data_IF_106310618360
#
_entry.id   IF_106310618360
#
_cell.length_a   1.000
_cell.length_b   1.000
_cell.length_c   1.000
_cell.angle_alpha   90.00
_cell.angle_beta   90.00
_cell.angle_gamma   90.00
#
_symmetry.space_group_name_H-M   'P 1'
#
loop_
_entity.id
_entity.type
_entity.pdbx_description
1 polymer ?
#
# COMPACT_ATOMS: atom_id res chain seq x y z
N UNK A 1 19.25 27.20 22.23
CA UNK A 1 18.70 25.95 22.49
C UNK A 1 18.50 25.52 20.67
N UNK A 2 18.76 24.99 19.93
CA UNK A 2 18.67 24.62 18.97
C UNK A 2 18.98 23.40 18.29
N UNK A 3 17.69 22.55 18.15
CA UNK A 3 17.42 21.04 18.66
C UNK A 3 18.33 20.21 17.37
N UNK A 4 18.30 18.93 17.46
CA UNK A 4 18.36 17.70 17.07
C UNK A 4 18.82 17.53 15.50
N UNK A 5 19.80 16.89 14.99
CA UNK A 5 20.09 16.37 13.98
C UNK A 5 20.31 14.85 14.61
N UNK A 6 19.43 13.56 14.43
CA UNK A 6 20.22 12.26 13.77
C UNK A 6 19.85 11.81 12.29
N UNK A 7 20.28 12.75 11.08
CA UNK A 7 19.90 12.36 10.07
C UNK A 7 21.72 11.34 9.69
N UNK A 8 21.72 10.28 9.81
CA UNK A 8 22.40 9.55 9.32
C UNK A 8 23.10 10.01 7.90
N UNK A 9 24.06 10.81 7.80
CA UNK A 9 24.55 11.32 6.40
C UNK A 9 24.58 10.53 5.02
N UNK A 10 24.78 9.12 5.28
CA UNK A 10 24.30 8.51 4.59
C UNK A 10 23.37 8.26 3.40
N UNK A 11 22.04 8.05 3.70
CA UNK A 11 21.00 8.37 3.61
C UNK A 11 20.51 9.46 2.47
N UNK A 12 20.91 10.67 2.55
CA UNK A 12 20.91 11.85 2.04
C UNK A 12 21.97 12.06 1.30
N UNK A 13 23.02 11.32 1.32
CA UNK A 13 23.96 10.96 0.14
C UNK A 13 23.41 10.10 -1.11
N UNK A 14 22.95 9.11 -0.33
CA UNK A 14 22.51 8.04 -1.33
C UNK A 14 21.00 8.79 -2.14
N UNK A 15 20.16 9.95 -1.70
CA UNK A 15 19.04 10.00 -1.96
C UNK A 15 19.58 11.48 -3.25
N UNK A 16 20.41 11.78 -2.98
CA UNK A 16 21.18 13.07 -3.47
C UNK A 16 21.79 12.03 -4.92
N UNK A 17 22.47 11.18 -4.91
CA UNK A 17 22.79 9.70 -6.07
C UNK A 17 21.96 9.31 -6.63
N UNK A 18 20.61 9.59 -6.31
CA UNK A 18 19.15 9.31 -7.62
C UNK A 18 18.66 10.46 -7.98
N UNK A 19 18.41 11.55 -7.17
CA UNK A 19 17.91 12.96 -7.31
C UNK A 19 18.82 14.02 -7.09
N UNK A 20 19.32 14.65 -7.92
CA UNK A 20 20.20 15.72 -7.49
C UNK A 20 20.01 16.80 -7.33
N UNK A 21 18.43 17.36 -7.92
CA UNK A 21 17.61 18.23 -7.66
C UNK A 21 16.64 18.83 -6.24
N UNK A 22 17.06 16.82 -5.52
CA UNK A 22 17.16 17.30 -3.81
C UNK A 22 18.29 17.65 -2.52
N UNK A 23 19.09 17.55 -3.18
CA UNK A 23 20.60 18.83 -2.39
C UNK A 23 20.50 20.15 -2.96
N UNK A 24 20.29 20.45 -3.58
CA UNK A 24 20.36 21.82 -4.41
C UNK A 24 19.85 23.15 -3.67
N UNK A 25 18.61 23.04 -2.89
CA UNK A 25 18.34 23.30 -1.68
C UNK A 25 19.20 23.65 -0.56
N UNK A 26 19.68 22.76 0.09
CA UNK A 26 20.19 22.60 1.15
C UNK A 26 21.31 23.11 0.86
N UNK A 27 22.40 23.38 -0.37
CA UNK A 27 23.53 24.07 -0.09
C UNK A 27 22.99 25.74 -0.46
N UNK A 28 21.86 25.81 -0.99
CA UNK A 28 21.57 27.47 -0.85
C UNK A 28 21.45 28.05 0.70
N UNK A 29 20.97 26.33 1.25
CA UNK A 29 20.57 27.28 3.31
C UNK A 29 21.60 27.15 3.86
N UNK A 30 22.83 26.47 3.28
CA UNK A 30 24.27 25.98 4.28
C UNK A 30 24.88 27.21 3.82
N UNK A 31 25.08 28.13 3.02
CA UNK A 31 25.87 29.36 2.64
C UNK A 31 25.15 30.41 3.82
N UNK A 32 23.98 30.12 3.96
CA UNK A 32 22.97 30.98 4.44
C UNK A 32 23.35 31.26 6.24
N UNK A 33 23.42 29.89 6.67
CA UNK A 33 23.47 29.36 8.06
C UNK A 33 24.72 29.98 8.58
N UNK A 34 25.59 29.85 7.80
CA UNK A 34 27.64 30.27 8.15
C UNK A 34 27.52 31.68 8.72
N UNK A 35 26.36 32.54 8.52
CA UNK A 35 26.53 33.84 9.00
C UNK A 35 25.94 34.06 10.00
N UNK A 36 25.27 33.18 10.74
CA UNK A 36 24.56 33.29 11.91
C UNK A 36 25.22 32.66 13.40
N UNK A 37 25.78 31.33 12.92
CA UNK A 37 26.21 30.69 13.61
C UNK A 37 27.59 31.33 15.05
N UNK A 38 27.10 31.85 16.04
CA UNK A 38 28.24 32.44 17.27
C UNK A 38 28.75 31.23 18.60
N UNK A 39 29.16 30.24 17.91
CA UNK A 39 29.39 29.23 18.81
C UNK A 39 30.10 28.45 18.32
N UNK A 40 31.54 27.85 18.53
CA UNK A 40 32.78 27.41 18.20
C UNK A 40 32.60 25.68 17.81
N UNK A 41 31.55 25.54 18.85
CA UNK A 41 31.39 24.17 18.22
C UNK A 41 29.92 23.60 17.15
N UNK A 42 29.54 25.18 16.80
CA UNK A 42 28.69 24.91 15.33
C UNK A 42 29.14 25.10 14.26
N UNK A 43 30.22 25.88 14.41
CA UNK A 43 31.17 26.29 13.52
C UNK A 43 31.82 24.59 12.82
N UNK A 44 32.41 24.11 13.76
CA UNK A 44 33.08 22.96 14.11
C UNK A 44 32.39 21.55 13.16
N UNK A 45 31.29 21.69 13.88
CA UNK A 45 29.83 20.49 13.57
C UNK A 45 29.37 21.12 11.81
N UNK A 46 29.41 22.48 11.69
CA UNK A 46 29.03 22.82 10.42
C UNK A 46 30.08 22.43 9.27
N UNK A 47 32.03 23.12 9.78
CA UNK A 47 33.01 22.63 8.87
C UNK A 47 32.91 20.75 8.39
N UNK A 48 32.79 19.79 9.94
CA UNK A 48 32.65 18.60 9.31
C UNK A 48 31.41 18.71 8.76
N UNK A 49 30.05 18.84 8.87
CA UNK A 49 29.36 18.26 7.93
C UNK A 49 29.70 19.35 6.52
N UNK A 50 29.76 19.69 5.90
CA UNK A 50 30.54 20.57 4.85
C UNK A 50 31.85 19.48 4.01
N UNK A 51 32.78 19.38 5.04
CA UNK A 51 34.00 18.09 4.89
C UNK A 51 33.50 16.66 4.05
N UNK A 52 32.08 16.83 4.55
CA UNK A 52 31.47 15.51 4.76
C UNK A 52 30.41 15.45 3.08
N UNK A 53 29.74 16.64 3.35
CA UNK A 53 29.31 16.67 2.23
C UNK A 53 29.95 16.95 0.69
N UNK A 54 31.24 17.44 1.28
CA UNK A 54 32.12 17.76 0.06
C UNK A 54 32.77 16.41 -0.79
N UNK A 55 32.85 15.62 -0.17
CA UNK A 55 33.59 13.94 0.15
C UNK A 55 32.29 13.23 -0.61
N UNK A 56 30.89 13.41 0.23
CA UNK A 56 29.97 12.70 -0.96
C UNK A 56 29.59 13.26 -2.01
N UNK A 57 29.59 14.59 -2.81
CA UNK A 57 29.85 15.08 -3.80
C UNK A 57 30.84 14.42 -4.74
N UNK A 58 31.98 13.95 -4.09
CA UNK A 58 33.50 13.56 -4.56
C UNK A 58 32.98 12.53 -4.96
N UNK A 59 32.48 11.59 -3.90
CA UNK A 59 31.68 9.76 -4.49
C UNK A 59 31.06 10.21 -5.51
N UNK A 60 29.99 11.08 -5.75
CA UNK A 60 29.07 11.09 -6.35
C UNK A 60 29.46 11.47 -7.66
N UNK A 61 30.56 12.38 -7.90
CA UNK A 61 30.82 12.75 -9.29
C UNK A 61 32.20 11.29 -9.79
N UNK A 62 32.16 10.70 -8.97
CA UNK A 62 33.51 9.26 -9.37
C UNK A 62 32.52 7.78 -9.18
N UNK A 63 31.20 7.83 -8.74
CA UNK A 63 30.62 6.79 -8.84
C UNK A 63 29.69 6.89 -10.06
N UNK A 64 29.71 5.94 -10.84
CA UNK A 64 28.73 5.92 -11.86
C UNK A 64 26.91 5.06 -11.46
N UNK A 65 26.25 6.29 -11.27
CA UNK A 65 25.37 6.56 -10.75
C UNK A 65 24.28 4.78 -11.15
N UNK A 66 24.46 4.84 -12.69
CA UNK A 66 23.72 3.77 -13.21
C UNK A 66 24.60 2.68 -13.33
N UNK A 67 25.73 2.19 -12.63
CA UNK A 67 26.44 1.21 -12.86
C UNK A 67 26.59 0.76 -11.36
N UNK A 68 26.58 1.35 -10.58
CA UNK A 68 25.95 1.28 -8.89
C UNK A 68 24.81 0.41 -8.70
N UNK A 69 23.79 1.62 -9.07
CA UNK A 69 22.22 1.26 -9.42
C UNK A 69 22.29 -0.19 -10.32
N UNK A 70 22.64 -0.39 -11.11
CA UNK A 70 23.05 -1.83 -11.85
C UNK A 70 23.33 -3.07 -10.92
N UNK A 71 24.94 -2.73 -10.64
CA UNK A 71 25.46 -3.28 -9.35
C UNK A 71 24.65 -3.97 -8.40
N UNK A 72 23.66 -3.15 -7.75
CA UNK A 72 22.32 -3.13 -6.49
C UNK A 72 20.88 -4.02 -6.97
N UNK A 73 20.85 -3.66 -8.58
CA UNK A 73 19.81 -4.25 -9.47
C UNK A 73 20.19 -5.68 -9.24
N UNK A 74 21.68 -6.05 -10.06
CA UNK A 74 22.38 -7.40 -10.20
C UNK A 74 22.63 -8.07 -8.98
N UNK A 75 22.59 -7.41 -7.61
CA UNK A 75 22.55 -8.08 -6.63
C UNK A 75 21.46 -8.39 -5.80
N UNK A 76 20.07 -7.82 -6.00
CA UNK A 76 18.93 -7.56 -5.97
C UNK A 76 18.25 -8.85 -6.68
N UNK A 77 18.97 -9.14 -7.72
CA UNK A 77 18.41 -10.22 -8.56
C UNK A 77 19.10 -11.41 -8.45
N UNK A 78 19.90 -11.76 -7.10
CA UNK A 78 21.04 -12.81 -7.21
C UNK A 78 20.66 -13.61 -6.10
N UNK A 79 19.39 -12.86 -5.32
CA UNK A 79 19.02 -13.90 -4.62
C UNK A 79 17.94 -14.45 -4.64
N UNK A 80 17.11 -15.50 -3.80
CA UNK A 80 16.52 -16.70 -4.39
C UNK A 80 15.23 -16.20 -4.26
N UNK A 81 14.68 -14.94 -3.60
CA UNK A 81 13.58 -14.40 -3.30
C UNK A 81 13.21 -12.72 -3.19
N UNK A 82 12.70 -11.71 -3.57
CA UNK A 82 12.75 -10.18 -3.18
C UNK A 82 12.25 -10.19 -1.52
N UNK A 83 12.30 -8.95 -1.44
CA UNK A 83 12.06 -9.14 0.51
C UNK A 83 11.39 -8.54 0.31
N UNK A 84 9.95 -7.75 -0.44
CA UNK A 84 8.63 -7.94 -0.40
C UNK A 84 8.04 -9.32 -0.29
N UNK A 85 8.10 -10.53 -1.21
CA UNK A 85 7.58 -11.73 -0.90
C UNK A 85 8.57 -12.55 0.34
N UNK A 86 9.58 -12.71 0.51
CA UNK A 86 10.13 -13.07 2.04
C UNK A 86 9.02 -12.30 3.29
N UNK A 87 9.45 -11.19 3.18
CA UNK A 87 8.46 -10.23 4.44
C UNK A 87 6.71 -10.73 4.38
N UNK A 88 6.54 -11.17 3.22
CA UNK A 88 4.64 -11.22 3.30
C UNK A 88 4.76 -12.95 3.79
N UNK A 89 5.40 -13.44 3.27
CA UNK A 89 5.56 -15.22 3.74
C UNK A 89 5.85 -15.70 5.29
N UNK A 90 6.57 -13.93 5.86
CA UNK A 90 6.72 -14.35 7.07
C UNK A 90 6.23 -13.25 7.76
N UNK A 91 5.15 -12.37 7.60
CA UNK A 91 4.23 -11.17 8.11
C UNK A 91 3.47 -11.87 9.29
N UNK A 92 3.50 -13.20 9.47
CA UNK A 92 2.26 -14.31 10.73
C UNK A 92 3.19 -14.06 11.70
N UNK A 93 5.07 -13.91 11.62
CA UNK A 93 5.98 -14.16 12.57
C UNK A 93 5.57 -13.29 13.88
N UNK A 94 5.16 -13.83 15.10
CA UNK A 94 5.12 -13.52 16.22
C UNK A 94 6.55 -12.96 16.77
N UNK A 95 6.89 -11.48 16.65
CA UNK A 95 8.83 -11.40 17.03
C UNK A 95 8.48 -10.78 18.41
N UNK A 96 9.42 -11.27 19.52
CA UNK A 96 9.98 -10.41 20.84
C UNK A 96 9.92 -8.88 20.65
N UNK A 97 11.11 -8.48 20.05
CA UNK A 97 11.09 -7.18 19.07
C UNK A 97 11.09 -7.21 17.54
N UNK A 98 9.81 -6.07 17.44
CA UNK A 98 9.41 -5.58 16.24
C UNK A 98 10.42 -5.63 15.08
N UNK A 99 11.92 -5.11 15.48
CA UNK A 99 13.02 -4.81 14.31
C UNK A 99 13.11 -6.50 13.97
N UNK A 100 13.08 -7.48 14.71
CA UNK A 100 13.22 -8.98 13.96
C UNK A 100 12.46 -9.45 12.94
N UNK A 101 11.62 -8.48 12.45
CA UNK A 101 10.55 -9.02 11.37
C UNK A 101 11.22 -8.07 10.17
N UNK A 102 12.24 -7.48 10.18
CA UNK A 102 13.04 -7.16 9.24
C UNK A 102 14.67 -7.79 9.31
N UNK A 103 15.00 -7.63 10.59
CA UNK A 103 16.48 -8.21 10.43
C UNK A 103 16.68 -9.58 10.09
N UNK A 104 15.65 -10.21 11.02
CA UNK A 104 15.54 -11.58 10.32
C UNK A 104 15.93 -12.11 9.17
N UNK A 105 15.46 -10.92 7.65
CA UNK A 105 15.16 -11.14 6.89
C UNK A 105 16.39 -11.15 5.61
N UNK A 106 16.92 -10.08 6.67
CA UNK A 106 18.61 -9.96 6.03
C UNK A 106 19.76 -10.63 5.03
N UNK A 107 19.59 -11.81 6.33
CA UNK A 107 20.23 -12.82 5.45
C UNK A 107 19.83 -13.56 4.22
N UNK A 108 18.53 -13.29 4.00
CA UNK A 108 17.60 -14.22 2.52
C UNK A 108 17.49 -13.23 1.81
N UNK A 109 18.04 -11.99 1.43
CA UNK A 109 18.23 -11.19 0.54
C UNK A 109 19.08 -9.96 0.05
N UNK A 110 20.41 -10.61 -0.75
CA UNK A 110 21.47 -10.00 -1.14
C UNK A 110 21.00 -8.43 -1.22
N UNK A 111 21.51 -7.41 -0.50
CA UNK A 111 22.01 -5.91 -0.79
C UNK A 111 21.09 -4.75 -0.13
N UNK A 112 19.96 -5.55 0.91
CA UNK A 112 19.80 -4.97 1.88
C UNK A 112 20.20 -4.34 2.87
N UNK A 113 20.99 -5.90 3.88
CA UNK A 113 21.75 -5.69 4.88
C UNK A 113 22.96 -4.45 4.45
N UNK A 114 23.53 -4.80 2.93
CA UNK A 114 24.82 -3.97 2.92
C UNK A 114 24.30 -2.31 2.63
N UNK A 115 23.14 -2.03 2.57
CA UNK A 115 22.16 -0.28 2.22
C UNK A 115 22.01 -0.15 3.81
N UNK A 116 21.20 -1.28 3.94
CA UNK A 116 20.46 -0.72 5.36
C UNK A 116 20.81 -1.95 6.54
N UNK A 117 22.51 -1.29 7.28
CA UNK A 117 22.73 -2.59 8.43
C UNK A 117 21.95 -2.69 9.26
N UNK A 118 22.25 -3.83 10.34
CA UNK A 118 21.31 -3.73 11.68
C UNK A 118 22.01 -3.22 12.65
N UNK A 119 20.90 -2.42 12.91
CA UNK A 119 20.70 -1.11 14.00
C UNK A 119 19.57 -1.74 15.11
N UNK A 120 20.00 -2.00 15.89
CA UNK A 120 18.81 -2.15 17.08
C UNK A 120 18.25 -0.78 17.79
N UNK A 121 19.06 0.43 17.56
CA UNK A 121 18.52 2.10 17.88
C UNK A 121 17.46 2.37 17.10
N UNK A 122 17.27 2.19 15.96
CA UNK A 122 16.35 2.12 15.08
C UNK A 122 14.76 2.13 15.58
N UNK A 123 14.29 3.06 15.35
CA UNK A 123 11.95 2.22 15.87
C UNK A 123 12.19 1.22 14.32
N UNK A 124 10.78 0.31 14.34
CA UNK A 124 10.36 -0.54 13.56
C UNK A 124 9.58 0.67 12.40
N UNK A 125 9.49 1.70 12.97
CA UNK A 125 8.87 2.51 11.66
C UNK A 125 9.78 3.18 10.72
N UNK A 126 10.79 3.50 11.27
CA UNK A 126 11.97 3.89 10.38
C UNK A 126 12.73 2.34 9.53
N UNK A 127 12.62 1.54 10.21
CA UNK A 127 13.14 0.25 9.61
C UNK A 127 12.02 -0.17 8.49
N UNK A 128 10.63 0.02 9.05
CA UNK A 128 9.85 0.14 7.90
C UNK A 128 9.53 0.82 6.83
N UNK A 129 9.93 2.04 6.84
CA UNK A 129 10.44 3.13 5.92
C UNK A 129 11.62 2.88 4.97
N UNK A 130 12.83 2.23 5.62
CA UNK A 130 13.98 1.94 5.11
C UNK A 130 13.65 0.64 3.66
N UNK A 131 12.85 -0.18 4.52
CA UNK A 131 12.42 -1.38 3.74
C UNK A 131 11.34 -0.82 2.61
N UNK A 132 10.30 -0.16 2.62
CA UNK A 132 9.36 0.25 1.70
C UNK A 132 9.89 1.02 0.51
N UNK A 133 11.25 1.80 0.84
CA UNK A 133 12.12 2.59 -0.17
C UNK A 133 13.02 1.17 -1.05
N UNK A 134 13.51 0.33 -0.25
CA UNK A 134 13.98 -0.52 -0.78
C UNK A 134 13.23 -1.27 -1.87
N UNK A 135 12.20 -2.03 -1.15
CA UNK A 135 11.25 -2.45 -1.89
C UNK A 135 10.58 -1.96 -3.54
N UNK A 136 10.13 -0.51 -3.49
CA UNK A 136 9.78 0.36 -4.64
C UNK A 136 11.29 0.94 -5.49
N UNK A 137 12.45 1.31 -5.34
CA UNK A 137 13.26 1.60 -5.88
C UNK A 137 13.99 0.06 -6.33
N UNK A 138 14.40 -0.74 -5.90
CA UNK A 138 15.35 -1.52 -5.93
C UNK A 138 14.60 -2.65 -6.74
N UNK A 139 13.29 -3.31 -6.32
CA UNK A 139 12.17 -4.24 -6.97
C UNK A 139 11.59 -3.54 -7.76
N UNK A 140 11.08 -2.40 -8.00
CA UNK A 140 10.80 -1.71 -8.50
C UNK A 140 9.03 -2.47 -8.65
N UNK A 141 8.40 -2.95 -7.57
CA UNK A 141 7.21 -3.66 -7.29
C UNK A 141 6.37 -2.63 -6.70
N UNK A 142 5.29 -2.27 -6.93
CA UNK A 142 4.46 -1.38 -5.89
C UNK A 142 3.43 -2.58 -5.44
N UNK A 143 3.68 -4.36 -5.79
CA UNK A 143 3.68 -5.35 -5.01
C UNK A 143 2.97 -5.26 -3.62
N UNK A 144 3.74 -4.25 -2.82
CA UNK A 144 3.98 -4.44 -0.95
C UNK A 144 2.91 -3.51 -1.02
N UNK A 145 1.94 -2.61 -1.56
CA UNK A 145 0.49 -2.47 -1.45
C UNK A 145 -0.46 -3.60 -1.90
N UNK A 146 -0.13 -4.25 -2.96
CA UNK A 146 -1.41 -5.25 -2.75
C UNK A 146 -1.23 -6.37 -1.74
N UNK A 147 0.02 -6.69 -0.93
CA UNK A 147 0.16 -7.55 -0.04
C UNK A 147 -0.65 -6.66 1.60
N UNK A 148 0.15 -5.49 1.86
CA UNK A 148 0.34 -5.16 3.09
C UNK A 148 -1.16 -4.10 3.28
N UNK A 149 -1.50 -3.91 3.94
CA UNK A 149 -2.57 -3.29 4.45
C UNK A 149 -2.14 -1.62 5.08
N UNK A 150 -2.35 -0.38 5.03
CA UNK A 150 -1.94 0.77 5.50
C UNK A 150 -2.83 0.74 6.99
N UNK A 151 -2.13 2.12 7.42
CA UNK A 151 -2.65 1.94 9.00
C UNK A 151 -4.03 2.84 9.06
N UNK A 152 -4.71 2.49 9.64
CA UNK A 152 -6.07 3.65 9.83
C UNK A 152 -6.00 4.79 10.07
N UNK A 153 -5.08 5.32 10.98
CA UNK A 153 -4.64 6.74 11.44
C UNK A 153 -3.21 6.59 11.07
N UNK A 154 -2.98 8.39 11.13
CA UNK A 154 -1.23 8.46 11.25
C UNK A 154 -0.33 7.64 12.12
N UNK A 155 0.05 7.20 12.23
CA UNK A 155 1.06 6.16 12.80
C UNK A 155 2.67 6.57 13.08
N UNK A 156 3.37 6.29 14.15
CA UNK A 156 4.62 5.97 13.89
C UNK A 156 4.87 7.42 13.85
N UNK A 157 6.78 7.22 13.76
CA UNK A 157 7.34 8.53 13.79
C UNK A 157 8.54 7.91 13.24
N UNK A 158 8.92 7.96 12.01
CA UNK A 158 10.17 8.50 11.48
C UNK A 158 10.98 9.77 11.47
N UNK A 159 12.08 9.53 12.37
CA UNK A 159 13.97 10.98 12.48
C UNK A 159 12.72 12.07 12.69
N UNK A 160 11.66 12.04 14.03
CA UNK A 160 11.35 12.65 14.76
C UNK A 160 9.71 13.46 13.87
N UNK A 161 9.37 12.77 12.83
CA UNK A 161 8.46 13.45 11.90
C UNK A 161 7.13 12.06 11.78
N UNK A 162 5.61 12.46 11.14
CA UNK A 162 5.01 11.55 11.32
C UNK A 162 5.09 10.85 10.13
N UNK A 163 5.28 9.17 10.17
CA UNK A 163 5.27 8.19 9.36
C UNK A 163 4.61 8.55 7.78
N UNK A 164 5.04 8.59 6.90
CA UNK A 164 4.51 8.55 5.59
C UNK A 164 3.22 7.31 5.40
N UNK A 165 2.05 7.98 4.90
CA UNK A 165 0.92 7.24 5.08
C UNK A 165 1.01 6.19 3.91
N UNK A 166 1.81 6.42 2.75
CA UNK A 166 1.79 5.54 1.84
C UNK A 166 3.46 4.17 2.44
N UNK A 167 3.72 3.70 3.57
CA UNK A 167 4.49 3.10 4.74
C UNK A 167 3.28 2.33 4.60
N UNK A 168 3.09 0.74 4.20
CA UNK A 168 2.26 0.00 4.97
C UNK A 168 2.31 -0.79 6.69
N UNK A 169 1.49 -1.09 7.10
CA UNK A 169 1.58 -1.36 8.22
C UNK A 169 2.80 -2.90 8.52
N UNK A 170 3.42 -3.71 8.21
CA UNK A 170 4.15 -4.53 8.47
C UNK A 170 4.47 -5.17 9.89
N UNK A 171 3.70 -4.38 11.24
CA UNK A 171 3.66 -4.58 12.13
C UNK A 171 2.84 -5.95 13.02
N UNK A 172 1.61 -6.06 12.01
CA UNK A 172 0.53 -6.77 12.96
C UNK A 172 0.40 -7.91 12.05
N UNK A 173 0.35 -9.13 12.40
CA UNK A 173 0.35 -10.56 11.91
C UNK A 173 -1.00 -10.15 11.13
N UNK A 174 -1.97 -9.38 11.69
CA UNK A 174 -3.17 -9.45 10.60
C UNK A 174 -2.84 -8.15 9.25
N UNK A 175 -1.62 -7.25 9.53
CA UNK A 175 -1.67 -6.26 8.36
C UNK A 175 -1.52 -6.95 6.69
N UNK A 176 -1.64 -8.19 6.75
CA UNK A 176 -1.75 -8.81 5.79
C UNK A 176 -3.45 -8.69 4.98
N UNK A 177 -3.27 -7.83 3.57
CA UNK A 177 -4.53 -7.97 3.20
C UNK A 177 -5.46 -8.90 3.15
N UNK A 178 -4.66 -9.93 2.68
CA UNK A 178 -5.64 -11.99 2.45
C UNK A 178 -6.52 -11.52 1.12
N UNK A 179 -6.15 -10.68 0.49
CA UNK A 179 -7.88 -10.63 -0.67
C UNK A 179 -6.67 -11.63 -1.74
N UNK A 180 -7.58 -12.52 -2.27
CA UNK A 180 -6.67 -13.80 -3.30
C UNK A 180 -7.35 -12.83 -4.55
N UNK A 181 -6.18 -12.45 -4.96
CA UNK A 181 -7.09 -11.65 -6.54
C UNK A 181 -5.94 -12.82 -7.67
N UNK A 182 -7.11 -12.54 -8.84
CA UNK A 182 -6.27 -13.34 -10.02
C UNK A 182 -5.48 -12.15 -10.51
N UNK A 183 -4.33 -12.90 -11.97
CA UNK A 183 -3.60 -12.05 -12.44
C UNK A 183 -5.19 -10.71 -13.00
N UNK A 184 -4.61 -9.57 -13.30
CA UNK A 184 -5.21 -8.51 -13.54
C UNK A 184 -5.33 -8.24 -15.57
N UNK A 185 -6.61 -8.21 -15.57
CA UNK A 185 -6.75 -8.36 -16.91
C UNK A 185 -5.39 -7.83 -18.02
N UNK A 186 -4.63 -8.64 -18.88
CA UNK A 186 -3.88 -7.95 -19.20
C UNK A 186 -3.27 -6.61 -20.08
N UNK A 187 -4.68 -6.04 -20.76
CA UNK A 187 -4.55 -5.16 -21.10
C UNK A 187 -5.16 -3.59 -19.73
N UNK A 188 -4.86 -3.96 -18.57
CA UNK A 188 -5.02 -3.13 -17.87
C UNK A 188 -3.39 -2.95 -17.39
N UNK A 189 -2.81 -4.37 -17.50
CA UNK A 189 -1.24 -4.36 -17.88
C UNK A 189 -0.40 -3.90 -19.27
N UNK A 190 -1.25 -2.87 -19.87
CA UNK A 190 -0.67 -2.53 -21.33
C UNK A 190 0.69 -1.08 -20.86
N UNK A 191 1.35 -1.34 -20.13
CA UNK A 191 2.46 -0.43 -19.74
C UNK A 191 3.34 -0.53 -20.63
N UNK A 192 3.58 -1.62 -21.85
CA UNK A 192 5.01 -1.08 -22.69
C UNK A 192 5.09 -0.05 -23.54
N UNK A 193 4.40 1.07 -23.26
CA UNK A 193 4.79 2.14 -23.81
C UNK A 193 6.15 2.94 -23.48
N UNK A 194 7.53 2.67 -24.40
CA UNK A 194 9.24 3.33 -24.48
C UNK A 194 9.06 4.26 -23.38
N UNK A 195 8.13 5.41 -23.55
CA UNK A 195 8.70 6.72 -23.34
C UNK A 195 8.33 6.79 -21.94
N UNK A 196 7.58 6.14 -21.06
CA UNK A 196 6.61 6.22 -19.77
C UNK A 196 7.70 5.20 -18.54
N UNK A 197 8.69 4.68 -19.31
CA UNK A 197 9.42 3.70 -18.13
C UNK A 197 10.33 4.55 -17.25
N UNK A 198 10.69 5.93 -17.71
CA UNK A 198 11.38 6.85 -16.71
C UNK A 198 10.52 7.52 -15.33
N UNK A 199 9.32 7.17 -15.31
CA UNK A 199 8.00 8.23 -15.00
C UNK A 199 7.92 7.18 -13.50
N UNK A 200 8.59 5.93 -13.49
CA UNK A 200 7.96 5.28 -12.65
C UNK A 200 7.81 5.28 -10.99
N UNK A 201 6.81 5.71 -10.37
CA UNK A 201 6.72 6.25 -9.21
C UNK A 201 7.90 6.94 -8.17
N UNK A 202 7.96 8.04 -9.05
CA UNK A 202 9.52 8.96 -8.60
C UNK A 202 9.13 9.62 -7.06
N UNK A 203 9.84 8.31 -6.02
CA UNK A 203 9.74 9.17 -4.59
C UNK A 203 10.17 10.54 -4.74
N UNK A 204 9.71 11.57 -4.60
CA UNK A 204 10.28 12.89 -4.28
C UNK A 204 10.17 13.55 -2.74
N UNK A 205 11.49 12.75 -2.13
CA UNK A 205 11.70 13.21 -0.93
C UNK A 205 12.47 14.71 -0.56
N UNK A 206 10.62 15.71 -0.87
CA UNK A 206 10.97 16.90 -0.18
C UNK A 206 11.36 16.54 1.11
N UNK A 207 12.63 17.54 1.53
CA UNK A 207 12.79 17.62 2.80
C UNK A 207 11.75 17.60 4.11
N UNK A 208 11.70 16.10 4.65
CA UNK A 208 11.08 16.54 5.79
C UNK A 208 9.47 15.76 5.52
N UNK A 209 9.08 15.67 4.20
CA UNK A 209 7.76 15.46 4.11
C UNK A 209 7.48 14.19 2.86
N UNK A 210 8.66 13.28 3.02
CA UNK A 210 8.56 12.16 1.96
C UNK A 210 7.23 11.79 1.25
N UNK A 211 6.77 12.50 -0.37
CA UNK A 211 6.18 12.39 -0.89
C UNK A 211 6.27 11.52 -1.83
N UNK A 212 5.26 10.74 -2.06
CA UNK A 212 5.21 9.55 -3.41
C UNK A 212 4.60 10.03 -4.49
N UNK A 213 5.52 10.02 -5.45
CA UNK A 213 4.64 10.60 -6.60
C UNK A 213 4.55 8.98 -7.34
N UNK A 214 2.66 8.98 -7.73
CA UNK A 214 2.71 7.74 -8.16
C UNK A 214 1.43 7.79 -9.17
N UNK A 215 1.73 6.92 -9.99
CA UNK A 215 1.07 6.95 -11.29
C UNK A 215 0.01 6.31 -11.48
N UNK A 216 -1.27 6.61 -11.04
CA UNK A 216 -2.70 5.19 -11.79
C UNK A 216 -3.51 5.99 -12.31
N UNK A 217 -4.39 5.01 -12.24
CA UNK A 217 -5.92 5.17 -13.23
C UNK A 217 -6.66 5.52 -11.76
N UNK A 218 -7.96 6.66 -12.40
CA UNK A 218 -9.19 6.99 -11.55
C UNK A 218 -9.83 5.24 -11.38
N UNK A 219 -10.56 4.98 -10.61
CA UNK A 219 -11.53 4.03 -10.36
C UNK A 219 -12.97 4.11 -10.14
N UNK A 220 -12.71 4.63 -9.02
CA UNK A 220 -14.11 5.96 -8.73
C UNK A 220 -13.75 6.24 -7.10
N UNK A 221 -14.63 7.12 -7.03
CA UNK A 221 -14.73 7.64 -5.41
C UNK A 221 -16.07 6.77 -4.61
N UNK A 222 -15.72 6.43 -3.56
CA UNK A 222 -16.13 5.37 -2.66
C UNK A 222 -17.72 6.31 -2.29
N UNK A 223 -18.54 5.27 -1.84
CA UNK A 223 -19.97 5.43 -1.19
C UNK A 223 -20.16 4.18 -0.15
N UNK A 224 -19.46 4.36 1.31
CA UNK A 224 -19.63 3.67 2.18
C UNK A 224 -21.44 2.93 2.34
N UNK A 225 -21.62 1.50 2.16
CA UNK A 225 -22.97 1.23 2.33
C UNK A 225 -22.87 0.82 4.10
N UNK A 226 -21.73 0.06 4.14
CA UNK A 226 -21.97 -0.38 5.69
C UNK A 226 -20.09 -1.04 6.36
N UNK A 227 -20.05 -0.74 7.44
CA UNK A 227 -19.26 -1.67 7.49
C UNK A 227 -19.59 -2.93 8.37
N UNK A 228 -18.65 -4.02 8.21
CA UNK A 228 -18.81 -5.52 9.03
C UNK A 228 -18.90 -5.13 10.38
N UNK A 229 -19.62 -6.02 11.06
CA UNK A 229 -19.44 -6.25 12.87
C UNK A 229 -18.19 -7.36 12.91
N UNK A 230 -17.72 -7.13 14.47
CA UNK A 230 -16.78 -7.62 14.75
C UNK A 230 -17.18 -9.70 15.07
N UNK A 231 -18.31 -9.51 15.00
CA UNK A 231 -19.04 -10.79 15.74
C UNK A 231 -19.58 -11.63 14.47
N UNK A 232 -18.58 -13.12 14.30
CA UNK A 232 -19.35 -13.58 12.90
C UNK A 232 -20.46 -14.03 12.73
N UNK A 233 -21.36 -14.22 13.86
CA UNK A 233 -23.02 -14.21 13.88
C UNK A 233 -23.26 -13.30 12.86
N UNK A 234 -23.45 -12.22 13.14
CA UNK A 234 -23.47 -10.52 12.78
C UNK A 234 -22.93 -10.53 11.41
N UNK A 235 -21.56 -11.14 11.16
CA UNK A 235 -21.38 -10.98 10.13
C UNK A 235 -22.02 -11.68 9.00
N UNK A 236 -22.78 -13.02 9.16
CA UNK A 236 -23.09 -13.96 8.71
C UNK A 236 -24.80 -13.11 8.02
N UNK A 237 -25.74 -12.74 9.36
CA UNK A 237 -26.40 -11.92 8.81
C UNK A 237 -26.53 -10.54 7.90
N UNK A 238 -25.53 -9.65 8.05
CA UNK A 238 -25.28 -8.65 7.41
C UNK A 238 -24.77 -9.00 5.85
N UNK A 239 -24.18 -10.00 5.56
CA UNK A 239 -24.24 -10.48 4.49
C UNK A 239 -25.40 -11.21 3.67
N UNK A 240 -25.99 -11.93 4.40
CA UNK A 240 -27.67 -12.13 4.21
C UNK A 240 -28.51 -11.05 3.66
N UNK A 241 -28.28 -10.07 4.42
CA UNK A 241 -29.09 -8.84 4.33
C UNK A 241 -28.86 -8.21 2.99
N UNK A 242 -27.26 -8.05 2.76
CA UNK A 242 -26.59 -7.67 1.57
C UNK A 242 -27.13 -8.31 0.24
N UNK A 243 -27.46 -9.64 0.38
CA UNK A 243 -27.14 -10.19 -0.87
C UNK A 243 -28.57 -10.57 -0.73
N UNK A 244 -29.65 -9.85 0.22
CA UNK A 244 -31.36 -9.87 -0.45
C UNK A 244 -31.63 -8.93 -0.75
N UNK A 245 -31.29 -7.56 -0.57
CA UNK A 245 -31.20 -6.00 -1.49
C UNK A 245 -31.37 -6.15 -2.17
N UNK A 246 -32.51 -4.97 -2.85
CA UNK A 246 -32.46 -4.82 -4.44
C UNK A 246 -31.19 -4.31 -5.11
N UNK A 247 -30.95 -4.79 -6.82
CA UNK A 247 -29.68 -4.51 -6.91
C UNK A 247 -29.50 -3.31 -7.59
N UNK A 248 -30.74 -2.44 -7.48
CA UNK A 248 -29.99 -0.91 -7.73
C UNK A 248 -29.68 -0.40 -6.45
N UNK A 249 -29.66 -0.97 -5.05
CA UNK A 249 -28.93 -0.46 -4.49
C UNK A 249 -27.70 -0.68 -4.64
N UNK A 250 -26.85 -1.17 -5.07
CA UNK A 250 -25.61 -1.44 -5.75
C UNK A 250 -24.66 -1.08 -7.01
N UNK A 251 -25.33 0.07 -7.35
CA UNK A 251 -24.80 0.75 -8.11
C UNK A 251 -25.39 0.44 -9.94
N UNK A 252 -25.31 1.61 -10.59
CA UNK A 252 -26.34 1.76 -11.62
C UNK A 252 -25.81 0.82 -12.99
N UNK A 253 -24.94 0.19 -12.91
CA UNK A 253 -24.06 -0.68 -14.25
C UNK A 253 -23.96 -1.48 -13.92
N UNK A 254 -24.52 -2.49 -12.53
CA UNK A 254 -23.86 -4.04 -12.39
C UNK A 254 -25.27 -4.75 -12.92
N UNK A 255 -24.95 -5.79 -13.90
CA UNK A 255 -26.16 -6.20 -14.34
C UNK A 255 -26.68 -7.20 -12.96
N UNK A 256 -27.73 -6.69 -13.22
CA UNK A 256 -28.60 -7.68 -12.27
C UNK A 256 -29.15 -8.86 -12.44
N UNK A 257 -28.75 -9.98 -13.08
CA UNK A 257 -28.80 -11.13 -13.63
C UNK A 257 -27.44 -11.14 -12.18
N UNK A 258 -27.32 -12.23 -11.32
CA UNK A 258 -26.02 -12.99 -10.53
C UNK A 258 -25.81 -11.96 -9.52
N UNK A 259 -26.52 -10.59 -9.41
CA UNK A 259 -25.90 -10.11 -8.34
C UNK A 259 -25.78 -10.39 -6.87
N UNK A 260 -26.37 -11.22 -6.11
CA UNK A 260 -26.58 -12.04 -5.05
C UNK A 260 -24.77 -12.72 -4.99
N UNK A 261 -25.06 -13.48 -6.51
CA UNK A 261 -23.91 -14.47 -6.23
C UNK A 261 -22.45 -13.61 -6.30
N UNK A 262 -22.00 -12.43 -6.97
CA UNK A 262 -21.17 -11.42 -7.24
C UNK A 262 -20.91 -10.74 -5.92
N UNK A 263 -21.99 -10.60 -4.92
CA UNK A 263 -21.78 -10.32 -3.56
C UNK A 263 -21.17 -11.18 -2.45
N UNK A 264 -20.88 -12.16 -2.72
CA UNK A 264 -20.99 -13.65 -2.26
C UNK A 264 -19.25 -13.42 -2.06
N UNK A 265 -18.96 -13.67 -3.72
CA UNK A 265 -17.27 -13.75 -4.36
C UNK A 265 -16.89 -12.34 -3.48
N UNK A 266 -17.19 -11.62 -3.72
CA UNK A 266 -16.47 -10.25 -3.03
C UNK A 266 -16.25 -10.00 -1.77
N UNK A 267 -17.51 -11.00 -0.55
CA UNK A 267 -17.26 -11.15 0.47
C UNK A 267 -16.57 -11.98 0.93
N UNK A 268 -16.05 -13.28 0.38
CA UNK A 268 -15.75 -14.30 0.38
C UNK A 268 -14.01 -13.89 -0.46
N UNK A 269 -13.94 -12.90 -1.34
CA UNK A 269 -12.72 -13.02 -1.98
C UNK A 269 -11.63 -13.38 -1.72
N UNK A 270 -11.46 -13.56 -0.18
CA UNK A 270 -10.57 -13.55 0.50
C UNK A 270 -10.05 -15.31 1.02
N UNK A 271 -11.39 -15.74 0.72
CA UNK A 271 -10.84 -17.31 0.46
C UNK A 271 -11.09 -18.06 -0.82
N UNK A 272 -10.48 -19.04 -0.66
CA UNK A 272 -10.98 -19.89 -1.87
C UNK A 272 -11.95 -20.95 -2.38
N UNK A 273 -13.02 -20.47 -1.41
CA UNK A 273 -14.92 -20.81 -1.60
C UNK A 273 -15.17 -20.88 -3.04
N UNK A 274 -15.08 -20.11 -3.71
CA UNK A 274 -15.56 -19.36 -5.21
C UNK A 274 -15.47 -20.82 -5.93
N UNK A 275 -14.18 -21.33 -5.13
CA UNK A 275 -13.91 -22.55 -6.52
C UNK A 275 -14.38 -23.88 -5.74
N UNK A 276 -14.90 -23.89 -4.74
CA UNK A 276 -14.89 -25.46 -3.31
C UNK A 276 -16.45 -25.70 -3.71
N UNK A 277 -17.39 -24.77 -3.69
CA UNK A 277 -18.58 -24.49 -3.46
C UNK A 277 -19.75 -24.01 -4.33
N UNK A 278 -20.68 -24.14 -4.66
CA UNK A 278 -21.74 -23.90 -5.19
C UNK A 278 -22.55 -22.59 -4.36
N UNK A 279 -22.63 -21.53 -4.99
CA UNK A 279 -23.92 -20.25 -4.31
C UNK A 279 -24.14 -20.58 -3.34
N UNK A 280 -25.67 -21.59 -3.63
CA UNK A 280 -26.71 -22.16 -3.24
C UNK A 280 -26.66 -22.62 -1.67
N UNK A 281 -25.18 -23.63 -1.38
CA UNK A 281 -24.93 -23.89 -0.55
C UNK A 281 -24.24 -23.44 0.41
N UNK A 282 -23.67 -21.98 0.49
CA UNK A 282 -23.01 -20.98 0.68
C UNK A 282 -24.30 -20.40 1.60
N UNK A 283 -25.05 -19.89 0.80
CA UNK A 283 -26.15 -19.25 1.36
C UNK A 283 -27.11 -19.82 2.54
N UNK A 284 -27.21 -21.31 2.18
CA UNK A 284 -27.92 -21.89 3.18
C UNK A 284 -26.91 -22.62 4.21
N UNK A 285 -25.99 -22.63 4.21
CA UNK A 285 -25.12 -22.31 5.29
C UNK A 285 -24.72 -21.03 6.44
N UNK A 286 -25.05 -19.72 5.39
CA UNK A 286 -25.09 -18.78 5.91
C UNK A 286 -26.85 -18.31 7.25
N UNK A 287 -27.32 -19.22 6.59
CA UNK A 287 -28.50 -18.72 7.01
C UNK A 287 -28.60 -19.63 8.26
N UNK A 288 -28.43 -20.96 8.35
CA UNK A 288 -27.90 -21.43 9.46
C UNK A 288 -27.71 -21.23 10.23
N UNK A 289 -25.99 -20.34 10.16
CA UNK A 289 -24.96 -19.81 11.21
C UNK A 289 -25.73 -18.67 11.24
N UNK A 290 -26.68 -17.97 10.84
CA UNK A 290 -27.05 -16.56 11.64
C UNK A 290 -28.39 -16.62 12.28
N UNK A 291 -28.71 -18.20 12.33
CA UNK A 291 -29.87 -18.56 12.93
C UNK A 291 -29.65 -19.10 14.23
N UNK A 292 -28.22 -19.57 14.57
CA UNK A 292 -27.89 -19.99 15.62
C UNK A 292 -27.51 -19.77 17.01
N UNK A 293 -27.64 -19.76 18.15
CA UNK A 293 -27.14 -19.34 18.99
C UNK A 293 -25.28 -19.59 19.46
N UNK A 294 -25.46 -21.10 19.15
CA UNK A 294 -23.71 -21.21 19.01
C UNK A 294 -23.46 -22.01 17.85
N UNK A 295 -22.83 -20.63 17.55
CA UNK A 295 -22.15 -21.18 15.90
C UNK A 295 -21.39 -22.32 16.00
N UNK A 296 -20.34 -22.69 16.77
CA UNK A 296 -19.78 -23.65 16.98
C UNK A 296 -20.27 -25.23 16.63
N UNK A 297 -20.90 -25.60 16.70
CA UNK A 297 -21.79 -26.87 16.96
C UNK A 297 -22.64 -27.22 15.69
N UNK A 298 -23.39 -26.01 15.18
CA UNK A 298 -24.18 -26.49 13.87
C UNK A 298 -23.38 -26.77 12.63
N UNK A 299 -22.65 -25.27 12.46
CA UNK A 299 -21.67 -25.57 11.05
C UNK A 299 -20.19 -26.23 11.61
N UNK A 300 -20.18 -26.96 12.44
CA UNK A 300 -19.26 -27.95 12.84
C UNK A 300 -19.85 -29.02 11.80
N UNK A 301 -20.99 -29.58 11.25
CA UNK A 301 -21.17 -30.89 10.97
C UNK A 301 -21.12 -30.55 9.09
N UNK A 302 -20.93 -29.48 8.44
CA UNK A 302 -21.02 -29.08 7.04
C UNK A 302 -19.65 -29.41 6.68
N UNK A 303 -19.02 -29.38 5.34
CA UNK A 303 -17.71 -28.75 5.19
C UNK A 303 -17.76 -27.02 4.56
N UNK A 304 -18.76 -26.48 4.07
CA UNK A 304 -19.25 -25.36 3.65
C UNK A 304 -19.19 -24.65 5.51
N UNK A 305 -19.84 -24.93 5.98
CA UNK A 305 -20.07 -24.21 7.34
C UNK A 305 -18.51 -24.37 7.86
N UNK A 306 -18.15 -25.15 8.07
CA UNK A 306 -16.70 -25.12 8.84
C UNK A 306 -15.64 -23.72 7.91
N UNK A 307 -16.15 -24.32 6.66
CA UNK A 307 -15.29 -23.18 5.59
C UNK A 307 -15.17 -21.67 6.19
N UNK A 308 -16.95 -21.37 6.00
CA UNK A 308 -17.51 -19.90 6.63
C UNK A 308 -16.97 -19.62 7.64
N UNK A 309 -17.07 -20.30 8.71
CA UNK A 309 -16.32 -19.91 9.81
C UNK A 309 -14.97 -19.48 10.22
N UNK A 310 -14.23 -20.16 9.30
CA UNK A 310 -12.78 -19.70 8.56
C UNK A 310 -12.43 -18.37 8.05
N UNK A 311 -13.50 -18.08 7.50
CA UNK A 311 -13.94 -17.04 6.23
C UNK A 311 -14.21 -16.09 6.62
N UNK A 312 -15.29 -15.79 7.35
CA UNK A 312 -16.08 -14.77 7.91
C UNK A 312 -15.43 -13.88 8.90
N UNK A 313 -14.51 -14.32 10.00
CA UNK A 313 -13.92 -13.38 10.65
C UNK A 313 -13.25 -12.28 10.24
N UNK A 314 -12.61 -12.77 9.30
CA UNK A 314 -11.26 -11.83 8.63
C UNK A 314 -11.91 -10.53 7.38
N UNK A 315 -13.41 -10.58 7.45
CA UNK A 315 -14.12 -9.98 7.17
C UNK A 315 -15.10 -8.61 8.35
N UNK A 316 -14.53 -9.28 9.63
CA UNK A 316 -14.53 -8.21 11.00
C UNK A 316 -14.12 -6.29 10.75
N UNK A 317 -14.70 -6.07 10.63
CA UNK A 317 -14.10 -4.46 10.49
C UNK A 317 -14.00 -3.87 9.23
N UNK A 318 -13.95 -4.95 8.09
CA UNK A 318 -13.81 -4.65 6.62
C UNK A 318 -14.99 -3.35 5.96
N UNK A 319 -14.81 -2.27 5.45
CA UNK A 319 -15.92 -1.80 4.45
C UNK A 319 -16.32 -2.18 3.18
N UNK A 320 -17.79 -1.94 3.32
CA UNK A 320 -18.10 -1.83 1.93
C UNK A 320 -18.54 -0.94 1.33
N UNK A 321 -18.33 -0.47 0.01
CA UNK A 321 -18.80 0.56 -0.41
C UNK A 321 -19.22 0.15 -2.14
N UNK A 322 -19.59 1.24 -2.49
CA UNK A 322 -19.78 1.22 -3.84
C UNK A 322 -19.06 2.50 -4.61
N UNK A 323 -18.94 2.60 -6.01
CA UNK A 323 -18.53 3.25 -6.46
C UNK A 323 -19.08 4.53 -7.25
N UNK A 324 -19.26 5.82 -6.47
CA UNK A 324 -19.68 6.84 -7.84
C UNK A 324 -18.71 7.05 -8.12
N UNK A 325 -19.13 8.45 -9.16
CA UNK A 325 -18.04 8.67 -10.35
C UNK A 325 -17.40 8.34 -11.28
N UNK A 326 -18.80 7.34 -11.32
CA UNK A 326 -18.44 6.08 -12.30
C UNK A 326 -18.99 5.41 -12.88
N UNK A 327 -19.25 5.91 -14.68
CA UNK A 327 -20.16 5.46 -15.30
C UNK A 327 -21.22 4.25 -15.68
N UNK A 328 -19.78 3.10 -15.36
CA UNK A 328 -19.96 1.68 -14.83
C UNK A 328 -21.01 1.37 -13.44
N UNK A 329 -20.62 1.94 -12.64
CA UNK A 329 -20.77 1.79 -11.28
C UNK A 329 -19.77 0.31 -10.88
N UNK A 330 -20.11 0.03 -9.50
CA UNK A 330 -19.69 -0.99 -9.04
C UNK A 330 -19.30 -0.79 -7.51
N UNK A 331 -19.23 -1.88 -6.86
CA UNK A 331 -18.88 -2.37 -5.54
C UNK A 331 -17.60 -3.04 -5.01
N UNK A 332 -17.38 -3.08 -4.11
CA UNK A 332 -16.41 -3.44 -3.77
C UNK A 332 -16.19 -3.61 -1.76
N UNK A 333 -15.11 -4.35 -1.28
CA UNK A 333 -14.27 -3.98 -0.26
C UNK A 333 -13.21 -3.40 0.17
N UNK A 334 -13.31 -3.01 1.06
CA UNK A 334 -12.53 -2.17 1.82
C UNK A 334 -11.91 -3.18 3.18
N UNK A 335 -10.08 -3.00 3.22
CA UNK A 335 -9.52 -2.84 4.36
C UNK A 335 -9.26 -1.32 4.80
N UNK A 336 -8.70 -1.23 6.06
CA UNK A 336 -8.41 0.03 6.39
C UNK A 336 -9.88 0.76 6.69
N UNK A 337 -8.98 2.31 6.33
CA UNK A 337 -10.29 3.15 6.97
C UNK A 337 -11.02 3.83 6.24
N UNK A 338 -11.09 3.32 4.82
CA UNK A 338 -12.17 4.02 4.20
C UNK A 338 -13.25 4.08 4.18
N UNK A 339 -13.73 5.69 3.80
CA UNK A 339 -14.53 6.71 4.21
C UNK A 339 -15.21 7.06 2.69
N UNK A 340 -16.74 7.88 2.83
CA UNK A 340 -17.36 8.30 1.75
C UNK A 340 -16.48 9.27 1.47
N UNK A 341 -16.37 9.65 0.03
CA UNK A 341 -15.82 10.15 -0.64
C UNK A 341 -14.01 10.21 -0.78
N UNK A 342 -13.54 9.22 -0.51
CA UNK A 342 -12.58 8.26 -0.46
C UNK A 342 -11.97 7.78 -2.34
N UNK A 343 -10.66 8.64 -3.04
CA UNK A 343 -10.82 8.07 -4.38
C UNK A 343 -9.92 6.84 -4.19
N UNK A 344 -10.18 5.73 -5.08
CA UNK A 344 -10.19 4.58 -5.74
C UNK A 344 -8.92 4.76 -6.29
N UNK A 345 -7.63 4.62 -6.61
CA UNK A 345 -7.05 4.64 -7.87
C UNK A 345 -6.11 3.30 -8.28
N UNK A 346 -6.13 2.39 -9.39
CA UNK A 346 -5.31 1.49 -9.83
C UNK A 346 -4.06 1.38 -10.99
N UNK A 347 -2.59 1.64 -10.38
CA UNK A 347 -1.71 1.22 -10.99
C UNK A 347 -1.67 0.14 -12.18
N UNK A 348 -1.00 0.10 -13.02
CA UNK A 348 -0.72 -1.03 -14.16
C UNK A 348 -0.59 -2.22 -13.44
N UNK A 349 0.58 -2.35 -12.49
CA UNK A 349 0.93 -3.55 -11.82
C UNK A 349 0.26 -3.90 -10.36
N UNK A 350 -0.58 -3.11 -9.97
CA UNK A 350 -1.44 -3.23 -9.08
C UNK A 350 -3.04 -4.29 -9.24
N UNK A 351 -2.57 -5.54 -8.23
CA UNK A 351 -4.24 -6.16 -8.75
C UNK A 351 -5.41 -5.46 -8.12
N UNK A 352 -5.41 -5.15 -6.83
CA UNK A 352 -6.38 -3.98 -5.89
C UNK A 352 -6.12 -2.51 -5.86
N UNK A 353 -7.39 -1.94 -6.19
CA UNK A 353 -7.38 -0.55 -6.17
C UNK A 353 -6.87 0.01 -4.24
N UNK A 354 -6.17 0.97 -4.67
CA UNK A 354 -5.53 1.64 -3.49
C UNK A 354 -6.60 3.19 -3.13
N UNK A 355 -6.71 2.63 -1.76
CA UNK A 355 -7.93 4.13 -1.40
C UNK A 355 -6.92 5.08 -1.09
N UNK A 356 -7.12 6.66 -1.61
CA UNK A 356 -6.91 7.60 -1.30
C UNK A 356 -7.71 8.85 -0.67
N UNK A 357 -7.18 9.77 0.23
CA UNK A 357 -8.12 11.15 0.98
C UNK A 357 -6.92 12.18 0.54
N UNK A 358 -7.74 13.34 0.44
CA UNK A 358 -7.27 14.76 0.62
C UNK A 358 -6.42 14.40 2.33
N UNK A 359 -5.15 14.34 2.07
CA UNK A 359 -4.83 14.91 3.59
C UNK A 359 -4.97 16.54 4.38
N UNK A 360 -5.27 16.95 3.28
CA UNK A 360 -5.52 18.70 3.80
C UNK A 360 -4.31 19.13 3.88
N UNK A 361 -3.17 18.83 3.25
CA UNK A 361 -1.87 18.98 2.84
C UNK A 361 -1.67 19.97 2.10
N UNK A 362 -1.41 21.22 1.78
CA UNK A 362 -1.70 22.68 0.75
C UNK A 362 -0.09 22.64 0.89
N UNK A 363 1.11 22.87 -0.35
CA UNK A 363 2.13 23.68 -0.44
C UNK A 363 2.19 24.63 -0.60
N UNK A 364 2.09 25.77 0.24
CA UNK A 364 1.30 27.23 -0.58
C UNK A 364 3.27 27.88 -1.13
N UNK A 365 3.95 26.65 -0.53
CA UNK A 365 5.19 27.96 -1.43
C UNK A 365 5.30 27.69 -2.95
N UNK A 366 4.96 26.55 -3.14
CA UNK A 366 4.93 26.12 -4.84
C UNK A 366 3.93 26.34 -5.89
N UNK A 367 2.58 25.53 -5.29
CA UNK A 367 1.19 25.74 -5.92
C UNK A 367 0.32 25.12 -4.87
N UNK A 368 -0.40 25.93 -4.81
CA UNK A 368 -1.66 25.93 -3.41
C UNK A 368 -2.68 25.28 -3.87
N UNK A 369 -2.93 25.05 -5.28
CA UNK A 369 -3.70 23.90 -6.12
C UNK A 369 -3.87 22.52 -5.98
N UNK A 370 -2.38 22.20 -5.74
CA UNK A 370 -2.07 20.75 -5.48
C UNK A 370 -2.66 19.87 -4.35
N UNK A 371 -3.23 19.06 -4.40
CA UNK A 371 -4.04 18.14 -3.44
C UNK A 371 -2.99 17.48 -3.34
N UNK A 372 -2.32 17.11 -1.82
CA UNK A 372 -1.93 16.00 -1.72
C UNK A 372 -2.81 14.81 -1.15
N UNK A 373 -2.73 13.30 -1.45
CA UNK A 373 -3.76 12.34 -0.94
C UNK A 373 -2.37 11.76 0.52
N UNK A 374 -3.54 10.99 1.29
CA UNK A 374 -2.79 10.00 1.87
C UNK A 374 -3.46 8.28 1.57
N UNK A 375 -2.66 7.20 1.59
CA UNK A 375 -3.34 6.01 1.59
C UNK A 375 -3.86 6.12 2.62
N UNK A 376 -5.32 5.25 2.81
CA UNK A 376 -6.13 5.08 3.89
C UNK A 376 -6.77 3.40 3.69
N UNK A 377 -6.50 2.66 2.68
CA UNK A 377 -7.18 1.32 2.28
C UNK A 377 -6.31 0.92 1.06
N UNK A 378 -6.81 -0.26 1.04
CA UNK A 378 -6.75 -1.34 0.07
C UNK A 378 -7.97 -1.91 -0.34
N UNK A 379 -8.82 -1.96 -1.39
CA UNK A 379 -9.88 -2.10 -1.82
C UNK A 379 -9.89 -3.30 -2.69
N UNK A 380 -10.67 -4.23 -2.92
CA UNK A 380 -11.62 -5.53 -3.54
C UNK A 380 -12.67 -4.73 -4.53
N UNK A 381 -12.71 -4.46 -5.92
CA UNK A 381 -13.14 -4.03 -6.82
C UNK A 381 -14.26 -5.21 -7.57
N UNK A 382 -15.32 -5.37 -7.58
CA UNK A 382 -15.78 -5.78 -8.48
C UNK A 382 -15.48 -5.77 -9.92
N UNK A 383 -15.35 -6.82 -10.59
CA UNK A 383 -14.91 -7.38 -12.00
C UNK A 383 -13.35 -6.67 -12.13
N UNK A 384 -12.49 -6.09 -11.38
CA UNK A 384 -11.30 -5.52 -11.48
C UNK A 384 -9.90 -7.36 -11.95
N UNK A 385 -9.78 -7.98 -11.03
CA UNK A 385 -9.37 -9.33 -10.56
C UNK A 385 -9.85 -10.11 -10.27
N UNK A 386 -11.03 -10.79 -10.36
CA UNK A 386 -11.25 -11.72 -9.70
C UNK A 386 -11.30 -13.09 -10.72
N UNK A 387 -11.93 -14.12 -10.13
CA UNK A 387 -11.99 -15.52 -10.49
C UNK A 387 -13.06 -16.14 -11.99
N UNK A 388 -13.88 -15.04 -11.74
CA UNK A 388 -15.31 -15.86 -13.03
C UNK A 388 -15.82 -15.18 -14.30
N UNK A 389 -14.58 -14.52 -15.17
CA UNK A 389 -15.21 -13.73 -16.14
C UNK A 389 -13.96 -14.19 -16.88
N UNK A 390 -14.72 -14.89 -18.84
CA UNK A 390 -13.81 -15.05 -19.69
C UNK A 390 -14.03 -13.88 -20.39
N UNK A 391 -14.86 -13.05 -20.32
CA UNK A 391 -15.10 -11.37 -20.44
C UNK A 391 -14.48 -10.09 -19.96
N UNK A 392 -13.74 -9.36 -19.94
CA UNK A 392 -13.88 -8.04 -19.56
C UNK A 392 -14.85 -7.58 -18.76
N UNK A 393 -15.39 -7.26 -17.33
CA UNK A 393 -16.40 -6.33 -17.09
C UNK A 393 -16.32 -4.97 -17.45
N UNK A 394 -17.95 -4.32 -17.32
CA UNK A 394 -17.82 -2.96 -18.09
C UNK A 394 -16.59 -2.22 -17.83
N UNK A 395 -16.38 -1.83 -16.22
CA UNK A 395 -15.64 -1.31 -15.22
C UNK A 395 -14.36 -1.44 -16.03
N UNK A 396 -13.97 -3.09 -16.27
CA UNK A 396 -11.98 -2.74 -16.88
C UNK A 396 -12.37 -2.28 -18.61
N UNK A 397 -13.24 -2.32 -18.93
CA UNK A 397 -13.67 -1.71 -20.95
C UNK A 397 -13.37 0.04 -20.10
N UNK A 398 -13.92 0.54 -19.26
CA UNK A 398 -13.79 2.07 -18.51
C UNK A 398 -12.42 2.42 -18.29
N UNK A 399 -11.49 1.10 -17.60
CA UNK A 399 -10.28 1.71 -17.33
C UNK A 399 -9.35 1.58 -18.13
N UNK A 400 -9.63 0.42 -19.39
CA UNK A 400 -8.36 0.13 -20.12
C UNK A 400 -8.50 1.83 -21.34
N UNK A 401 -9.71 2.05 -21.27
CA UNK A 401 -10.15 3.65 -21.92
C UNK A 401 -9.19 4.89 -20.97
N UNK A 402 -9.23 5.10 -19.61
CA UNK A 402 -8.99 6.35 -18.82
C UNK A 402 -7.45 6.57 -18.97
N UNK A 403 -6.96 7.45 -18.84
CA UNK A 403 -5.41 7.91 -19.06
C UNK A 403 -5.15 7.75 -17.39
N UNK A 404 -3.37 7.59 -17.49
CA UNK A 404 -2.81 7.54 -15.93
C UNK A 404 -2.64 9.12 -15.72
N UNK A 405 -3.03 9.50 -14.61
CA UNK A 405 -2.74 10.44 -13.43
C UNK A 405 -1.52 10.49 -12.71
N UNK A 406 -1.16 11.70 -12.32
CA UNK A 406 -0.06 11.71 -11.19
C UNK A 406 -0.77 11.99 -10.18
N UNK A 407 -0.22 10.89 -8.79
CA UNK A 407 -1.19 11.69 -7.00
C UNK A 407 0.01 11.86 -6.25
N UNK A 408 0.37 12.84 -6.03
CA UNK A 408 1.43 13.13 -4.62
C UNK A 408 0.64 12.22 -3.71
N UNK A 409 1.02 11.44 -2.82
CA UNK A 409 1.09 11.24 -1.72
C UNK A 409 1.61 11.07 -0.36
N UNK A 410 1.41 11.74 0.57
CA UNK A 410 2.34 12.36 2.07
C UNK A 410 1.86 10.94 3.07
#
# INVERSE_FOLDING_TARGET
MVGRVPFTLHALVDLGLHFAEILRPFMDDLDKVAARAGDAADIENHRKLQGRLKEATQRLAQSNPMQDFAQDIAASRKGLASFGEVLDLTAQRECFNPLDRFYALYSMVDGVQKKYPVDYEYTADEVAFQITLWILIYEGVDFVFNQFHFYDEPHGNVAGYRSPSWVPNYRDATSRTRFIFKDLDKSLQDWEQKEQKEQMTNLSVLLGKSVLRFWARRVGTTRVVFKFPSETVEIARQVLHAVKEPPAEWGNGVDEANMAERLIWAFLAHGRMQQTFPVNDILNALEELSSSEDPSDLALSSAVGKQLLRNLPPLAGRTVFQLTDCATGGFGVGIGNIRDGDLLILSGKMTNPIALRDSGFRNFHTNPDVVHYRMVGNAFVEGIAEDQKDQPTPLVGELKGANFEEFLIW
#
